data_IF_405085669759
#
_entry.id   IF_405085669759
#
_cell.length_a   1.000
_cell.length_b   1.000
_cell.length_c   1.000
_cell.angle_alpha   90.00
_cell.angle_beta   90.00
_cell.angle_gamma   90.00
#
_symmetry.space_group_name_H-M   'P 1'
#
loop_
_entity.id
_entity.type
_entity.pdbx_description
1 polymer ?
#
# COMPACT_ATOMS: atom_id res chain seq x y z
N UNK A 1 -35.33 -18.39 -15.22
CA UNK A 1 -34.98 -18.36 -14.08
C UNK A 1 -33.64 -18.76 -13.18
N UNK A 2 -32.55 -17.86 -13.18
CA UNK A 2 -31.37 -18.01 -12.96
C UNK A 2 -30.77 -17.35 -11.81
N UNK A 3 -30.54 -18.43 -10.16
CA UNK A 3 -30.59 -17.89 -9.26
C UNK A 3 -29.62 -16.66 -9.02
N UNK A 4 -29.62 -15.76 -9.28
CA UNK A 4 -28.07 -14.67 -9.14
C UNK A 4 -27.73 -14.92 -7.40
N UNK A 5 -26.70 -15.50 -7.80
CA UNK A 5 -25.95 -16.02 -6.54
C UNK A 5 -25.70 -14.54 -5.45
N UNK A 6 -26.41 -14.32 -4.14
CA UNK A 6 -26.62 -13.27 -3.20
C UNK A 6 -24.96 -13.46 -2.90
N UNK A 7 -24.43 -12.23 -3.62
CA UNK A 7 -22.42 -11.76 -3.43
C UNK A 7 -23.36 -11.11 -2.00
N UNK A 8 -23.16 -12.23 -1.06
CA UNK A 8 -22.57 -12.64 0.81
C UNK A 8 -21.49 -11.61 0.45
N UNK A 9 -21.09 -10.51 0.39
CA UNK A 9 -19.63 -10.36 0.50
C UNK A 9 -19.42 -9.71 1.83
N UNK A 10 -19.52 -9.95 2.95
CA UNK A 10 -19.02 -10.21 4.22
C UNK A 10 -17.17 -9.89 4.16
N UNK A 11 -17.19 -8.57 3.53
CA UNK A 11 -15.79 -8.09 3.78
C UNK A 11 -15.30 -7.99 5.18
N UNK A 12 -14.29 -8.87 6.16
CA UNK A 12 -13.43 -9.06 6.76
C UNK A 12 -13.00 -7.55 7.47
N UNK A 13 -13.67 -7.53 8.56
CA UNK A 13 -12.66 -6.28 9.44
C UNK A 13 -11.09 -6.49 9.22
N UNK A 14 -10.88 -7.97 9.40
CA UNK A 14 -9.35 -8.61 9.59
C UNK A 14 -8.95 -8.28 8.12
N UNK A 15 -9.31 -8.47 6.44
CA UNK A 15 -8.88 -7.70 5.32
C UNK A 15 -8.79 -6.10 5.30
N UNK A 16 -9.56 -5.55 6.12
CA UNK A 16 -9.27 -4.26 6.15
C UNK A 16 -8.19 -3.74 7.28
N UNK A 17 -8.13 -4.37 8.17
CA UNK A 17 -6.58 -4.46 9.17
C UNK A 17 -5.71 -4.60 8.71
N UNK A 18 -5.61 -5.64 7.60
CA UNK A 18 -4.32 -6.37 7.12
C UNK A 18 -3.52 -5.38 6.10
N UNK A 19 -4.44 -4.97 5.22
CA UNK A 19 -4.65 -3.93 4.25
C UNK A 19 -3.65 -2.79 4.77
N UNK A 20 -4.45 -1.83 6.10
CA UNK A 20 -4.08 -0.71 6.72
C UNK A 20 -2.36 -1.30 6.96
N UNK A 21 -2.31 -2.29 7.86
CA UNK A 21 -0.81 -2.32 8.33
C UNK A 21 0.36 -2.84 7.54
N UNK A 22 -0.41 -3.45 6.34
CA UNK A 22 1.13 -3.47 4.96
C UNK A 22 1.39 -1.88 4.25
N UNK A 23 0.00 -1.33 4.15
CA UNK A 23 0.03 0.18 3.93
C UNK A 23 1.68 1.15 4.67
N UNK A 24 1.35 0.98 6.09
CA UNK A 24 1.93 0.95 7.03
C UNK A 24 3.52 0.57 7.34
N UNK A 25 3.25 -0.91 7.11
CA UNK A 25 5.06 -1.86 6.52
C UNK A 25 5.65 -1.09 5.92
N UNK A 26 5.06 -0.52 4.23
CA UNK A 26 5.50 -0.16 3.01
C UNK A 26 5.72 1.32 3.36
N UNK A 27 5.16 1.93 3.99
CA UNK A 27 5.09 3.43 4.42
C UNK A 27 6.95 3.27 4.90
N UNK A 28 7.22 2.53 5.70
CA UNK A 28 8.32 2.88 6.44
C UNK A 28 9.47 2.13 5.87
N UNK A 29 9.79 1.86 4.15
CA UNK A 29 10.57 1.97 3.89
C UNK A 29 11.19 3.27 3.24
N UNK A 30 10.32 4.32 2.92
CA UNK A 30 10.98 5.20 2.87
C UNK A 30 11.56 6.82 3.19
N UNK A 31 13.11 6.09 3.87
CA UNK A 31 13.73 6.64 4.54
C UNK A 31 14.12 8.38 4.47
N UNK A 32 14.05 8.80 3.16
CA UNK A 32 14.39 10.16 2.33
C UNK A 32 13.29 11.29 3.08
N UNK A 33 13.75 12.50 3.03
CA UNK A 33 12.97 13.47 2.76
C UNK A 33 12.12 14.03 1.72
N UNK A 34 10.94 14.74 1.60
CA UNK A 34 10.65 15.49 0.47
C UNK A 34 11.46 16.56 -0.31
N UNK A 35 11.58 17.25 -0.77
CA UNK A 35 11.98 18.86 -1.09
C UNK A 35 12.09 19.53 -0.44
N UNK A 36 11.19 20.02 0.98
CA UNK A 36 11.15 20.76 1.74
C UNK A 36 11.25 20.20 3.14
N UNK A 37 12.12 19.00 3.41
CA UNK A 37 13.16 18.76 4.47
C UNK A 37 11.68 17.16 5.02
N UNK A 38 10.45 17.64 5.13
CA UNK A 38 9.85 16.55 5.47
C UNK A 38 9.88 14.83 5.28
N UNK A 39 9.64 14.16 6.24
CA UNK A 39 10.73 12.72 6.33
C UNK A 39 9.24 11.79 5.36
N UNK A 40 9.70 11.17 4.41
CA UNK A 40 8.20 10.69 3.41
C UNK A 40 7.54 9.49 4.36
N UNK A 41 8.26 8.35 4.99
CA UNK A 41 7.61 7.60 5.83
C UNK A 41 6.39 8.31 6.76
N UNK A 42 6.81 9.52 7.24
CA UNK A 42 5.94 10.20 8.50
C UNK A 42 4.63 10.34 7.37
N UNK A 43 4.90 11.39 6.08
CA UNK A 43 3.62 12.05 5.44
C UNK A 43 2.94 11.15 4.97
N UNK A 44 3.44 9.52 4.49
CA UNK A 44 2.63 8.45 3.90
C UNK A 44 2.06 8.11 4.88
N UNK A 45 2.35 8.12 6.54
CA UNK A 45 1.65 7.45 7.74
C UNK A 45 0.37 8.00 7.37
N UNK A 46 0.42 9.43 7.68
CA UNK A 46 -0.59 10.55 8.22
C UNK A 46 -1.30 10.25 6.92
N UNK A 47 -0.97 10.18 5.53
CA UNK A 47 -1.88 10.24 4.72
C UNK A 47 -3.16 8.57 4.78
N UNK A 48 -2.14 7.49 5.06
CA UNK A 48 -2.55 6.19 5.41
C UNK A 48 -3.64 6.38 6.21
N UNK A 49 -3.40 6.83 7.71
CA UNK A 49 -4.31 7.06 8.47
C UNK A 49 -5.45 7.93 8.94
N UNK A 50 -5.47 8.99 7.61
CA UNK A 50 -6.35 9.67 7.03
C UNK A 50 -7.16 9.25 5.82
N UNK A 51 -7.00 8.35 5.27
CA UNK A 51 -7.92 7.73 4.30
C UNK A 51 -8.35 6.68 4.84
N UNK A 52 -7.90 5.71 5.69
CA UNK A 52 -8.89 4.47 6.23
C UNK A 52 -9.78 5.24 7.48
N UNK A 53 -9.43 7.29 7.84
CA UNK A 53 -10.82 7.22 8.98
C UNK A 53 -11.95 8.12 7.79
N UNK A 54 -11.31 8.40 7.34
CA UNK A 54 -12.46 8.75 6.32
C UNK A 54 -13.48 7.93 5.51
N UNK A 55 -12.61 6.93 5.13
CA UNK A 55 -13.40 5.50 4.56
C UNK A 55 -14.29 4.53 5.79
N UNK A 56 -14.02 4.66 6.86
CA UNK A 56 -14.38 4.05 8.11
C UNK A 56 -15.78 3.90 8.49
N UNK A 57 -16.61 4.77 7.52
CA UNK A 57 -18.22 5.14 7.82
C UNK A 57 -19.03 4.36 6.45
N UNK A 58 -18.21 3.63 5.75
CA UNK A 58 -18.59 3.12 4.56
C UNK A 58 -19.18 2.20 4.90
N UNK A 59 -20.28 1.68 4.54
CA UNK A 59 -21.32 0.48 4.71
C UNK A 59 -21.63 -0.47 3.81
N UNK A 60 -21.33 0.05 2.74
CA UNK A 60 -21.59 -0.57 0.91
C UNK A 60 -21.06 -2.05 1.12
N UNK A 61 -20.84 -3.24 0.88
CA UNK A 61 -20.19 -4.39 0.73
C UNK A 61 -19.38 -4.06 -0.07
N UNK A 62 -19.96 -3.42 -1.31
CA UNK A 62 -19.71 -3.71 -2.76
C UNK A 62 -18.49 -2.55 -2.82
N UNK A 63 -18.66 -1.45 -2.20
CA UNK A 63 -17.88 0.01 -2.30
C UNK A 63 -16.21 -0.30 -1.32
N UNK A 64 -16.90 -1.24 0.01
CA UNK A 64 -15.87 -1.77 0.51
C UNK A 64 -14.97 -2.73 0.52
N UNK A 65 -15.38 -3.83 -0.46
CA UNK A 65 -14.86 -4.63 -1.31
C UNK A 65 -14.02 -3.98 -2.63
N UNK A 66 -15.03 -2.82 -3.07
CA UNK A 66 -13.76 -2.39 -4.46
C UNK A 66 -12.49 -1.39 -3.81
N UNK A 67 -12.88 -0.49 -2.59
CA UNK A 67 -11.84 -0.36 -2.00
C UNK A 67 -10.71 -1.01 -1.39
N UNK A 68 -11.21 -1.82 -0.74
CA UNK A 68 -9.99 -3.13 -0.52
C UNK A 68 -8.71 -3.46 -1.79
N UNK A 69 -9.42 -3.79 -3.17
CA UNK A 69 -9.09 -4.36 -4.08
C UNK A 69 -8.30 -3.38 -4.83
N UNK A 70 -8.73 -2.00 -4.67
CA UNK A 70 -8.03 -0.43 -5.63
C UNK A 70 -6.60 -0.58 -4.52
N UNK A 71 -6.96 -0.85 -3.49
CA UNK A 71 -5.49 -0.27 -2.22
C UNK A 71 -5.09 -1.28 -2.17
N UNK A 72 -4.82 -2.59 -2.43
CA UNK A 72 -4.47 -3.60 -2.34
C UNK A 72 -3.26 -3.64 -3.72
N UNK A 73 -4.08 -3.23 -4.30
CA UNK A 73 -3.45 -2.83 -6.14
C UNK A 73 -2.25 -1.78 -5.88
N UNK A 74 -2.79 -0.66 -5.04
CA UNK A 74 -1.69 0.16 -5.03
C UNK A 74 -0.43 -0.02 -4.29
N UNK A 75 -0.97 -0.53 -3.45
CA UNK A 75 0.54 -0.76 -2.42
C UNK A 75 1.48 -1.91 -2.80
N UNK A 76 0.91 -2.55 -3.51
CA UNK A 76 1.73 -4.19 -4.92
C UNK A 76 2.37 -3.46 -5.90
N UNK A 77 2.02 -1.79 -6.06
CA UNK A 77 2.22 -1.23 -7.53
C UNK A 77 3.87 -0.74 -6.82
N UNK A 78 3.35 -0.10 -5.55
CA UNK A 78 4.26 0.81 -5.00
C UNK A 78 5.64 -0.15 -4.29
N UNK A 79 5.18 -1.66 -3.73
CA UNK A 79 6.58 -2.52 -3.35
C UNK A 79 6.93 -3.27 -4.46
N UNK A 80 6.19 -3.03 -5.83
CA UNK A 80 7.06 -3.64 -7.10
C UNK A 80 8.20 -2.39 -7.35
N UNK A 81 7.72 -1.47 -7.42
CA UNK A 81 8.74 -0.25 -8.04
C UNK A 81 9.91 -0.08 -6.93
N UNK A 82 9.64 0.22 -5.54
CA UNK A 82 10.25 0.19 -4.82
C UNK A 82 11.71 -0.50 -4.53
N UNK A 83 10.96 -2.03 -5.03
CA UNK A 83 11.72 -3.01 -5.01
C UNK A 83 12.62 -3.42 -6.23
N UNK A 84 12.02 -2.91 -7.24
CA UNK A 84 13.03 -2.43 -8.37
C UNK A 84 14.11 -1.55 -8.73
N UNK A 85 13.89 -0.21 -7.67
CA UNK A 85 14.73 0.81 -7.75
C UNK A 85 16.08 -0.15 -6.90
N UNK A 86 15.34 -0.94 -5.54
CA UNK A 86 16.46 -1.45 -4.53
C UNK A 86 17.70 -2.07 -4.89
N UNK A 87 16.96 -3.05 -5.99
CA UNK A 87 17.78 -3.97 -7.38
C UNK A 87 18.46 -3.26 -7.94
N UNK A 88 17.88 -2.05 -8.63
CA UNK A 88 18.90 -1.53 -9.71
C UNK A 88 19.84 -1.09 -8.92
N UNK A 89 20.05 0.01 -7.48
CA UNK A 89 20.77 0.36 -6.76
C UNK A 89 22.18 -1.07 -6.54
N UNK A 90 21.38 -1.92 -6.31
CA UNK A 90 22.25 -3.15 -5.59
C UNK A 90 23.42 -3.83 -6.74
N UNK A 91 22.80 -3.68 -7.72
CA UNK A 91 23.56 -4.15 -9.05
C UNK A 91 24.54 -2.88 -9.28
N UNK A 92 24.01 -2.04 -9.25
CA UNK A 92 25.27 -0.41 -9.52
C UNK A 92 26.38 -0.88 -8.52
N UNK A 93 26.12 -1.15 -7.31
CA UNK A 93 26.84 -0.96 -6.25
C UNK A 93 27.98 -2.49 -6.54
N UNK A 94 28.08 -3.70 -6.65
CA UNK A 94 28.25 -4.46 -7.33
C UNK A 94 29.22 -4.56 -8.44
N UNK A 95 28.88 -3.20 -9.89
CA UNK A 95 29.51 -3.36 -10.91
C UNK A 95 30.79 -1.97 -10.12
N UNK A 96 30.43 -1.01 -9.68
CA UNK A 96 31.52 -0.40 -8.61
C UNK A 96 32.49 -1.02 -7.72
N UNK A 97 32.14 -2.17 -7.09
CA UNK A 97 33.04 -2.76 -6.38
C UNK A 97 33.98 -3.60 -7.43
N UNK A 98 33.62 -4.16 -8.23
CA UNK A 98 33.97 -5.73 -9.11
C UNK A 98 35.35 -4.62 -10.14
N UNK A 99 35.01 -3.50 -10.26
CA UNK A 99 35.72 -2.49 -11.05
C UNK A 99 37.10 -2.30 -10.34
N UNK A 100 37.34 -2.07 -9.06
CA UNK A 100 37.82 -2.22 -7.92
C UNK A 100 38.62 -3.28 -7.88
#
# INVERSE_FOLDING_TARGET
>A
MSTGKHFTSTVSRLEVLSLYRECLRTARAFHHSDTLGNPWNQTLKEQVMKEFREGRRETDPLVVARMLVVGRQGVQEIQRRFNRADMEIMERVKRDVSRR
#
